data_IF_775058909835
#
_entry.id   IF_775058909835
#
_cell.length_a   1.000
_cell.length_b   1.000
_cell.length_c   1.000
_cell.angle_alpha   90.00
_cell.angle_beta   90.00
_cell.angle_gamma   90.00
#
_symmetry.space_group_name_H-M   'P 1'
#
loop_
_entity.id
_entity.type
_entity.pdbx_description
1 polymer ?
#
# COMPACT_ATOMS: atom_id res chain seq x y z
N UNK A 1 -2.73 -10.93 -22.78
CA UNK A 1 -3.37 -12.05 -22.01
C UNK A 1 -3.42 -12.27 -20.92
N UNK A 2 -4.38 -12.24 -20.34
CA UNK A 2 -4.63 -12.35 -18.32
C UNK A 2 -3.71 -13.52 -18.38
N UNK A 3 -2.62 -13.81 -17.44
CA UNK A 3 -1.71 -14.82 -17.03
C UNK A 3 -2.42 -15.89 -15.31
N UNK A 4 -1.96 -16.77 -15.31
CA UNK A 4 -2.33 -17.25 -13.76
C UNK A 4 -1.13 -17.17 -13.04
N UNK A 5 -1.30 -17.12 -12.22
CA UNK A 5 -0.51 -17.35 -10.97
C UNK A 5 -1.22 -18.13 -9.68
N UNK A 6 0.18 -19.02 -9.65
CA UNK A 6 -0.03 -20.06 -8.44
C UNK A 6 0.95 -19.86 -7.20
N UNK A 7 0.45 -19.39 -6.02
CA UNK A 7 1.16 -19.13 -4.65
C UNK A 7 1.41 -20.56 -4.07
N UNK A 8 2.80 -20.82 -3.88
CA UNK A 8 3.33 -22.02 -2.84
C UNK A 8 3.40 -21.29 -1.52
N UNK A 9 3.21 -21.99 -0.72
CA UNK A 9 2.76 -23.46 -0.24
C UNK A 9 1.37 -23.91 -0.79
N UNK A 10 0.91 -22.28 -0.89
CA UNK A 10 -0.72 -22.75 -0.51
C UNK A 10 -1.46 -23.41 -1.76
N UNK A 11 -0.98 -23.03 -2.97
CA UNK A 11 -1.79 -23.77 -3.84
C UNK A 11 -2.95 -23.34 -4.48
N UNK A 12 -3.08 -21.70 -3.84
CA UNK A 12 -3.65 -20.53 -4.28
C UNK A 12 -3.81 -20.31 -5.30
N UNK A 13 -4.43 -19.98 -6.35
CA UNK A 13 -4.47 -19.30 -7.70
C UNK A 13 -5.37 -18.20 -8.11
N UNK A 14 -4.62 -17.11 -8.93
CA UNK A 14 -5.46 -16.22 -9.31
C UNK A 14 -4.93 -15.90 -10.19
N UNK A 15 -5.95 -14.67 -11.59
CA UNK A 15 -5.48 -14.57 -12.56
C UNK A 15 -5.16 -13.30 -12.62
N UNK A 16 -4.20 -12.62 -13.52
CA UNK A 16 -3.45 -11.55 -13.38
C UNK A 16 -3.52 -10.74 -14.84
N UNK A 17 -4.26 -9.70 -14.72
CA UNK A 17 -4.84 -9.05 -16.28
C UNK A 17 -3.59 -8.04 -16.89
N UNK A 18 -3.41 -7.63 -17.94
CA UNK A 18 -2.03 -7.23 -18.69
C UNK A 18 -1.61 -5.88 -18.28
N UNK A 19 -2.48 -5.44 -17.28
CA UNK A 19 -2.41 -3.78 -16.98
C UNK A 19 -2.01 -3.93 -14.83
N UNK A 20 -2.65 -5.23 -14.21
CA UNK A 20 -2.16 -4.85 -13.41
C UNK A 20 -0.67 -5.98 -12.71
N UNK A 21 -0.51 -5.20 -11.48
CA UNK A 21 0.72 -6.13 -11.00
C UNK A 21 0.47 -7.58 -10.54
N UNK A 22 1.12 -8.55 -10.04
CA UNK A 22 0.75 -9.85 -8.63
C UNK A 22 0.38 -9.26 -8.24
N UNK A 23 1.25 -8.05 -7.28
CA UNK A 23 -0.08 -7.69 -6.16
C UNK A 23 -0.99 -7.51 -6.16
N UNK A 24 -1.43 -6.62 -7.06
CA UNK A 24 -2.59 -6.22 -7.28
C UNK A 24 -3.57 -7.22 -7.42
N UNK A 25 -2.99 -7.97 -8.48
CA UNK A 25 -4.12 -9.08 -8.73
C UNK A 25 -4.37 -9.79 -7.52
N UNK A 26 -3.42 -10.29 -6.61
CA UNK A 26 -3.98 -10.71 -5.21
C UNK A 26 -4.89 -10.07 -4.41
N UNK A 27 -4.35 -8.77 -4.33
CA UNK A 27 -5.35 -8.39 -3.54
C UNK A 27 -6.64 -7.87 -3.89
N UNK A 28 -6.77 -7.99 -5.27
CA UNK A 28 -7.87 -8.13 -6.08
C UNK A 28 -9.00 -9.51 -5.91
N UNK A 29 -8.72 -10.54 -5.85
CA UNK A 29 -8.91 -11.82 -5.42
C UNK A 29 -8.96 -12.34 -4.02
N UNK A 30 -8.58 -11.55 -3.18
CA UNK A 30 -8.71 -11.86 -2.21
C UNK A 30 -7.35 -12.53 -1.22
N UNK A 31 -6.63 -12.52 -1.90
CA UNK A 31 -5.20 -13.37 -1.71
C UNK A 31 -3.91 -12.06 -0.42
N UNK A 32 -4.64 -11.79 0.01
CA UNK A 32 -3.26 -11.00 1.27
C UNK A 32 -1.42 -11.17 1.18
N UNK A 33 -0.78 -10.67 -0.09
CA UNK A 33 0.87 -10.61 0.01
C UNK A 33 1.19 -9.89 1.09
N UNK A 34 2.64 -10.31 1.30
CA UNK A 34 3.28 -9.01 2.43
C UNK A 34 3.80 -7.96 1.50
N UNK A 35 3.53 -7.03 1.66
CA UNK A 35 3.49 -5.41 0.97
C UNK A 35 3.54 -4.11 1.92
N UNK A 36 4.25 -2.97 1.29
CA UNK A 36 4.42 -2.09 2.09
C UNK A 36 4.05 -0.47 0.89
N UNK A 37 4.88 -0.23 0.59
CA UNK A 37 4.45 1.12 -0.22
C UNK A 37 4.42 0.86 -1.82
N UNK A 38 3.58 -0.16 -2.43
CA UNK A 38 3.40 -0.33 -3.46
C UNK A 38 4.17 0.01 -5.10
N UNK A 39 5.10 0.90 -4.49
CA UNK A 39 5.76 1.70 -5.52
C UNK A 39 7.61 1.43 -5.89
N UNK A 40 7.63 0.01 -5.63
CA UNK A 40 8.88 -0.46 -5.42
C UNK A 40 10.09 -0.05 -4.82
N UNK A 41 9.88 0.78 -3.65
CA UNK A 41 11.11 1.71 -2.95
C UNK A 41 11.54 0.36 -1.68
N UNK A 42 10.51 -0.32 -0.54
CA UNK A 42 10.53 -0.96 0.60
C UNK A 42 11.16 -2.21 0.40
N UNK A 43 10.88 -2.91 -0.82
CA UNK A 43 11.26 -4.35 -0.39
C UNK A 43 10.23 -5.14 0.12
N UNK A 44 9.27 -4.95 1.10
CA UNK A 44 7.91 -5.57 1.63
C UNK A 44 7.48 -6.67 0.52
N UNK A 45 7.51 -6.47 -0.63
CA UNK A 45 6.66 -7.73 -1.29
C UNK A 45 7.36 -8.09 -2.16
N UNK A 46 8.74 -8.34 -1.76
CA UNK A 46 9.71 -9.07 -2.33
C UNK A 46 9.43 -10.35 -2.01
N UNK A 47 9.17 -11.50 -2.73
CA UNK A 47 8.94 -12.92 -3.18
C UNK A 47 9.97 -13.25 -4.17
N UNK A 48 9.90 -14.90 -4.03
CA UNK A 48 10.86 -15.58 -5.25
C UNK A 48 9.86 -16.17 -6.37
N UNK A 49 10.21 -16.33 -7.24
CA UNK A 49 9.54 -16.77 -8.56
C UNK A 49 10.04 -18.32 -8.87
N UNK A 50 9.36 -19.35 -8.33
CA UNK A 50 9.79 -20.27 -8.79
C UNK A 50 9.92 -20.87 -10.17
N UNK A 51 8.43 -20.54 -10.95
CA UNK A 51 8.52 -20.84 -12.45
C UNK A 51 7.89 -19.58 -13.37
N UNK A 52 8.24 -19.69 -14.81
CA UNK A 52 7.80 -18.69 -15.39
C UNK A 52 8.35 -17.28 -16.02
N UNK A 53 7.73 -16.42 -16.24
CA UNK A 53 8.82 -15.17 -17.08
C UNK A 53 7.85 -13.53 -16.60
N UNK A 54 8.75 -12.98 -16.33
CA UNK A 54 8.10 -11.31 -15.49
C UNK A 54 8.50 -10.13 -16.58
N UNK A 55 7.95 -9.24 -16.09
CA UNK A 55 8.45 -8.04 -16.20
C UNK A 55 8.68 -7.39 -14.69
N UNK A 56 9.68 -6.94 -14.42
CA UNK A 56 10.20 -6.48 -13.60
C UNK A 56 9.90 -5.11 -13.25
N UNK A 57 9.35 -4.49 -14.25
CA UNK A 57 8.70 -3.38 -13.61
C UNK A 57 10.00 -2.10 -13.32
N UNK A 58 9.55 -0.67 -13.15
CA UNK A 58 10.27 0.19 -12.50
C UNK A 58 10.70 0.02 -10.82
N UNK A 59 11.72 -0.37 -10.42
CA UNK A 59 12.03 -0.12 -8.95
C UNK A 59 13.42 0.43 -8.25
N UNK A 60 13.28 0.84 -7.23
CA UNK A 60 14.99 1.23 -6.59
C UNK A 60 15.52 0.28 -6.48
N UNK A 61 16.78 0.01 -7.10
CA UNK A 61 18.14 -0.80 -7.01
C UNK A 61 18.43 -0.72 -5.26
N UNK A 62 17.79 -0.17 -4.26
CA UNK A 62 17.88 -0.61 -2.67
C UNK A 62 17.23 -1.13 -2.23
N UNK A 63 15.81 -1.74 -3.35
CA UNK A 63 14.85 -2.93 -2.88
C UNK A 63 14.61 -3.88 -3.80
N UNK A 64 15.40 -4.45 -4.70
CA UNK A 64 15.45 -5.23 -5.33
C UNK A 64 16.92 -5.45 -6.62
N UNK A 65 18.50 -5.78 -5.76
CA UNK A 65 19.51 -5.71 -6.21
C UNK A 65 19.36 -6.79 -7.73
N UNK A 66 20.31 -6.42 -8.51
CA UNK A 66 20.27 -7.44 -9.70
C UNK A 66 20.42 -9.11 -9.50
N UNK A 67 21.54 -9.29 -8.54
CA UNK A 67 21.96 -10.58 -7.93
C UNK A 67 20.62 -11.32 -7.40
N UNK A 68 19.83 -10.45 -6.66
CA UNK A 68 18.53 -10.91 -6.16
C UNK A 68 17.79 -11.40 -6.98
N UNK A 69 17.72 -11.00 -8.81
CA UNK A 69 16.73 -10.71 -9.56
C UNK A 69 17.18 -12.66 -10.37
N UNK A 70 18.61 -12.34 -10.33
CA UNK A 70 19.58 -13.98 -10.97
C UNK A 70 19.31 -15.10 -10.03
N UNK A 71 18.62 -14.52 -9.07
CA UNK A 71 18.26 -15.87 -7.52
C UNK A 71 17.02 -15.82 -7.80
N UNK A 72 16.11 -15.19 -8.72
CA UNK A 72 14.57 -15.57 -9.19
C UNK A 72 13.81 -14.62 -8.05
N UNK A 73 14.31 -13.57 -7.25
CA UNK A 73 13.40 -12.55 -6.45
C UNK A 73 12.75 -11.51 -7.33
N UNK A 74 11.64 -11.23 -7.07
CA UNK A 74 11.18 -10.18 -7.19
C UNK A 74 10.28 -9.29 -6.48
N UNK A 75 9.81 -7.80 -6.84
CA UNK A 75 8.82 -7.38 -6.07
C UNK A 75 7.23 -7.52 -6.71
N UNK A 76 6.70 -8.26 -6.03
CA UNK A 76 5.22 -8.54 -6.80
C UNK A 76 4.47 -7.48 -6.63
N UNK A 77 5.09 -6.36 -5.77
CA UNK A 77 3.96 -4.36 -6.15
C UNK A 77 4.62 -3.96 -7.80
N UNK A 78 5.73 -4.40 -8.29
CA UNK A 78 6.11 -4.24 -9.69
C UNK A 78 5.85 -5.29 -10.84
N UNK A 79 6.07 -6.49 -10.55
CA UNK A 79 6.54 -7.67 -11.13
C UNK A 79 5.07 -7.39 -12.12
N UNK A 80 5.35 -7.59 -13.30
CA UNK A 80 3.98 -8.05 -13.85
C UNK A 80 4.51 -9.39 -14.98
N UNK A 81 3.43 -10.38 -14.59
CA UNK A 81 3.56 -11.58 -15.51
C UNK A 81 3.79 -11.22 -16.94
N UNK A 82 4.92 -12.45 -18.25
CA UNK A 82 4.71 -12.43 -19.19
C UNK A 82 3.96 -14.08 -19.76
N UNK A 83 4.01 -14.95 -18.63
CA UNK A 83 3.63 -15.99 -18.79
C UNK A 83 2.81 -16.62 -17.63
N UNK A 84 2.23 -17.92 -17.58
CA UNK A 84 1.82 -18.26 -16.11
C UNK A 84 3.04 -18.50 -15.58
N UNK A 85 3.13 -18.33 -14.21
CA UNK A 85 3.71 -18.41 -13.11
C UNK A 85 3.17 -19.27 -11.80
N UNK A 86 4.48 -19.42 -11.38
CA UNK A 86 4.01 -20.09 -9.93
C UNK A 86 5.16 -19.40 -9.03
N UNK A 87 5.21 -18.73 -7.86
CA UNK A 87 5.44 -17.85 -6.80
C UNK A 87 4.98 -18.20 -5.32
N UNK A 88 6.61 -18.09 -4.75
CA UNK A 88 7.02 -18.35 -3.22
C UNK A 88 6.44 -17.12 -2.28
N UNK A 89 5.77 -17.38 -1.75
CA UNK A 89 4.85 -16.11 -0.81
C UNK A 89 4.05 -16.17 0.49
N UNK A 90 4.55 -16.17 1.69
CA UNK A 90 3.53 -16.23 3.21
C UNK A 90 2.18 -15.36 2.57
N UNK A 91 1.58 -16.00 2.70
CA UNK A 91 -0.14 -15.35 3.22
C UNK A 91 -0.37 -14.64 4.48
N UNK A 92 -0.89 -13.60 4.21
CA UNK A 92 -1.35 -13.08 5.41
C UNK A 92 -2.92 -13.24 5.70
N UNK A 93 -3.02 -14.35 6.79
CA UNK A 93 -4.72 -14.12 7.07
C UNK A 93 -5.06 -13.09 8.14
N UNK A 94 -4.35 -12.59 9.09
CA UNK A 94 -5.06 -11.68 9.74
C UNK A 94 -5.48 -10.02 9.21
N UNK A 95 -5.37 -10.06 8.37
CA UNK A 95 -5.60 -8.79 7.22
C UNK A 95 -7.22 -9.14 6.81
N UNK A 96 -7.73 -10.42 6.37
CA UNK A 96 -8.25 -10.88 5.27
C UNK A 96 -10.20 -10.31 5.89
N UNK A 97 -10.45 -9.93 7.06
CA UNK A 97 -11.87 -9.15 7.40
C UNK A 97 -11.91 -7.77 7.75
N UNK A 98 -10.76 -7.42 7.31
CA UNK A 98 -10.69 -5.65 6.97
C UNK A 98 -10.94 -5.35 5.49
N UNK A 99 -12.16 -5.20 5.30
CA UNK A 99 -11.98 -4.68 4.17
C UNK A 99 -11.75 -2.49 3.46
N UNK A 100 -11.35 -2.96 2.66
CA UNK A 100 -10.35 -1.84 1.58
C UNK A 100 -11.35 -1.00 0.93
N UNK A 101 -11.65 -0.33 1.63
CA UNK A 101 -12.51 1.10 0.91
C UNK A 101 -11.75 2.27 0.40
N UNK A 102 -12.72 2.91 -0.59
CA UNK A 102 -12.29 4.58 -0.89
C UNK A 102 -12.80 5.34 -0.19
N UNK A 103 -13.17 6.19 0.55
CA UNK A 103 -13.75 7.15 1.35
C UNK A 103 -13.50 8.70 1.00
N UNK A 104 -14.26 9.45 0.51
CA UNK A 104 -14.05 11.24 0.27
C UNK A 104 -13.61 11.17 2.17
N UNK A 105 -12.96 12.08 2.46
CA UNK A 105 -12.95 12.70 4.25
C UNK A 105 -12.40 14.49 4.02
N UNK A 106 -12.31 14.64 5.09
CA UNK A 106 -12.13 16.20 5.35
C UNK A 106 -11.10 16.44 6.59
N UNK A 107 -9.82 17.44 5.76
CA UNK A 107 -8.99 17.62 6.67
C UNK A 107 -9.91 18.60 7.94
N UNK A 108 -9.53 18.11 9.07
CA UNK A 108 -10.44 18.29 10.49
C UNK A 108 -9.36 19.79 10.90
N UNK A 109 -7.67 19.05 10.86
CA UNK A 109 -6.70 20.32 11.19
C UNK A 109 -5.50 19.56 11.06
N UNK A 110 -4.83 21.12 10.66
CA UNK A 110 -3.47 20.84 10.18
C UNK A 110 -2.70 21.40 11.61
N UNK A 111 -1.79 20.42 12.17
CA UNK A 111 -0.81 21.28 13.03
C UNK A 111 0.36 20.84 12.98
N UNK A 112 1.47 21.94 12.90
CA UNK A 112 2.55 21.98 12.91
C UNK A 112 3.45 21.59 14.17
N UNK A 113 4.11 20.49 13.84
CA UNK A 113 4.92 19.90 14.92
C UNK A 113 6.42 20.02 14.87
N UNK A 114 7.00 20.23 13.43
CA UNK A 114 8.52 20.49 13.45
C UNK A 114 8.76 21.35 12.11
N UNK A 115 9.80 22.30 11.94
CA UNK A 115 9.87 22.84 10.45
C UNK A 115 9.21 21.74 9.66
N UNK A 116 9.65 20.81 9.40
CA UNK A 116 9.27 19.79 8.87
C UNK A 116 7.91 18.70 8.34
N UNK A 117 7.42 18.88 9.60
CA UNK A 117 6.57 17.74 10.26
C UNK A 117 4.87 18.52 10.43
N UNK A 118 3.82 17.80 9.81
CA UNK A 118 2.63 18.60 10.18
C UNK A 118 1.82 17.31 10.66
N UNK A 119 1.21 17.59 11.85
CA UNK A 119 0.32 16.62 12.20
C UNK A 119 -0.89 16.67 11.61
N UNK A 120 -1.63 16.15 10.58
CA UNK A 120 -2.63 16.07 9.99
C UNK A 120 -3.86 15.50 10.52
N UNK A 121 -5.23 15.53 10.98
CA UNK A 121 -6.52 15.24 11.37
C UNK A 121 -7.75 15.51 10.41
N UNK A 122 -7.91 14.23 10.15
CA UNK A 122 -9.23 13.96 8.89
C UNK A 122 -10.42 13.48 9.51
N UNK A 123 -11.44 13.69 9.02
CA UNK A 123 -12.55 13.05 9.41
C UNK A 123 -13.26 12.48 8.28
N UNK A 124 -13.74 11.09 8.66
CA UNK A 124 -14.60 10.67 7.77
C UNK A 124 -16.17 10.83 7.95
N UNK A 125 -16.46 10.89 6.60
CA UNK A 125 -18.31 10.94 6.94
C UNK A 125 -18.82 10.16 7.72
N UNK A 126 -20.07 10.79 8.46
CA UNK A 126 -20.82 10.11 9.76
C UNK A 126 -20.84 9.05 10.26
N UNK A 127 -21.01 8.38 9.00
CA UNK A 127 -21.95 6.82 8.92
C UNK A 127 -20.89 5.71 8.58
N UNK A 128 -19.54 6.37 8.18
CA UNK A 128 -18.17 5.71 7.72
C UNK A 128 -17.30 5.73 8.52
N UNK A 129 -16.90 4.40 8.88
CA UNK A 129 -15.59 4.09 9.93
C UNK A 129 -14.56 3.11 9.21
N UNK A 130 -13.69 3.48 9.28
CA UNK A 130 -12.28 2.75 8.45
C UNK A 130 -11.92 1.44 9.67
N UNK A 131 -11.96 0.63 9.64
CA UNK A 131 -11.11 -0.22 10.86
C UNK A 131 -9.94 -1.03 9.80
N UNK A 132 -8.52 -0.72 10.86
CA UNK A 132 -7.37 -0.95 10.35
C UNK A 132 -6.43 -1.79 11.93
N UNK A 133 -5.73 -2.09 11.61
CA UNK A 133 -4.43 -2.50 12.22
C UNK A 133 -3.36 -1.46 12.92
N UNK A 134 -3.11 -1.76 13.70
CA UNK A 134 -1.75 -0.89 14.18
C UNK A 134 -1.04 -0.65 13.59
N UNK A 135 -0.47 -0.15 12.39
CA UNK A 135 1.22 -0.12 11.60
C UNK A 135 0.66 -0.11 10.19
N UNK A 136 -0.91 -0.29 9.76
CA UNK A 136 -0.89 0.25 8.63
C UNK A 136 -1.43 1.60 8.31
N UNK A 137 -1.61 1.97 6.80
CA UNK A 137 -1.78 3.12 6.13
C UNK A 137 -2.28 3.06 5.19
N UNK A 138 -2.99 4.79 4.96
CA UNK A 138 -3.92 4.96 3.39
C UNK A 138 -3.07 5.62 2.50
N UNK A 139 -3.83 5.63 1.20
CA UNK A 139 -3.63 5.91 0.62
C UNK A 139 -4.12 7.28 0.31
N UNK A 140 -3.85 8.89 -0.04
CA UNK A 140 -4.35 9.40 -0.73
C UNK A 140 -3.92 9.72 -1.93
N UNK A 141 -5.62 9.40 -2.48
CA UNK A 141 -5.38 10.13 -4.28
C UNK A 141 -5.74 11.67 -4.96
N UNK A 142 -4.65 11.89 -5.75
CA UNK A 142 -4.40 12.83 -6.28
C UNK A 142 -4.83 13.03 -7.48
N UNK A 143 -5.24 14.73 -8.09
CA UNK A 143 -5.73 14.60 -9.04
C UNK A 143 -5.23 14.14 -10.46
N UNK A 144 -4.18 13.88 -10.43
CA UNK A 144 -3.10 13.54 -11.51
C UNK A 144 -3.31 11.78 -11.62
N UNK A 145 -4.17 11.67 -10.62
CA UNK A 145 -4.20 10.15 -10.87
C UNK A 145 -2.95 9.35 -9.81
N UNK A 146 -2.45 9.88 -9.39
CA UNK A 146 -0.91 9.09 -8.64
C UNK A 146 -1.59 9.22 -7.03
N UNK A 147 -1.40 8.41 -6.35
CA UNK A 147 -1.59 8.39 -5.06
C UNK A 147 -0.23 8.31 -3.95
N UNK A 148 -0.10 8.94 -2.89
CA UNK A 148 0.70 9.51 -1.82
C UNK A 148 0.28 8.43 -0.23
N UNK A 149 1.32 7.34 0.18
CA UNK A 149 0.90 6.82 1.00
C UNK A 149 1.44 7.29 2.44
N UNK A 150 0.56 7.32 3.31
CA UNK A 150 0.85 8.03 5.06
C UNK A 150 0.37 6.86 6.23
N UNK A 151 1.02 6.53 7.02
CA UNK A 151 0.51 5.54 8.00
C UNK A 151 -0.29 6.27 8.91
N UNK A 152 -1.26 5.31 9.69
CA UNK A 152 -1.83 5.87 10.77
C UNK A 152 -1.31 5.95 11.98
N UNK A 153 -1.53 7.38 12.68
CA UNK A 153 -0.57 7.19 13.77
C UNK A 153 -1.52 7.18 14.91
N UNK A 154 -2.85 7.32 14.96
CA UNK A 154 -3.68 6.98 16.40
C UNK A 154 -3.94 4.98 16.09
N UNK A 155 -4.45 5.01 17.26
CA UNK A 155 -4.73 3.28 17.84
C UNK A 155 -6.48 3.21 16.99
N UNK A 156 -6.09 1.90 16.82
CA UNK A 156 -8.12 1.80 16.06
C UNK A 156 -8.98 1.81 16.35
N UNK A 157 -8.76 1.63 18.14
CA UNK A 157 -10.07 1.84 18.66
C UNK A 157 -10.25 3.76 18.98
N UNK A 158 -9.35 4.42 18.78
CA UNK A 158 -9.91 5.93 18.62
C UNK A 158 -9.59 6.60 17.36
N UNK A 159 -11.07 6.32 16.77
CA UNK A 159 -11.03 6.20 15.22
C UNK A 159 -12.29 7.32 14.91
N UNK A 160 -12.39 8.34 15.75
CA UNK A 160 -13.38 9.79 15.58
C UNK A 160 -12.09 10.41 14.43
N UNK A 161 -11.11 10.10 14.73
CA UNK A 161 -10.42 11.08 13.86
C UNK A 161 -9.69 10.40 13.15
N UNK A 162 -8.61 10.11 11.96
CA UNK A 162 -7.75 9.30 11.55
C UNK A 162 -6.31 10.76 11.75
N UNK A 163 -5.38 10.24 11.88
CA UNK A 163 -4.30 10.93 12.23
C UNK A 163 -3.15 10.78 11.51
N UNK A 164 -2.30 11.82 10.91
CA UNK A 164 -1.16 11.38 10.19
C UNK A 164 0.32 12.07 10.24
N UNK A 165 1.10 11.94 9.81
CA UNK A 165 2.63 12.69 10.29
C UNK A 165 2.93 12.58 9.07
N UNK A 166 3.09 13.98 8.79
CA UNK A 166 3.31 14.17 7.16
C UNK A 166 4.77 14.95 7.32
N UNK A 167 5.95 14.19 7.02
CA UNK A 167 6.75 14.94 6.73
C UNK A 167 7.17 15.80 4.84
N UNK A 168 7.55 16.95 5.17
CA UNK A 168 7.84 17.69 3.93
C UNK A 168 8.70 17.50 3.79
N UNK A 169 8.67 16.86 1.77
CA UNK A 169 9.85 16.45 1.35
C UNK A 169 9.54 17.80 -0.18
N UNK A 170 10.96 18.73 -0.23
CA UNK A 170 10.72 19.42 -1.24
C UNK A 170 10.27 19.15 -2.93
N UNK A 171 9.42 19.82 -3.18
CA UNK A 171 9.00 18.89 -4.78
C UNK A 171 8.30 18.16 -4.73
N UNK A 172 7.61 17.05 -3.75
CA UNK A 172 7.03 16.29 -3.12
C UNK A 172 5.76 16.52 -3.78
N UNK A 173 4.81 15.73 -4.36
CA UNK A 173 3.40 15.73 -5.19
C UNK A 173 2.56 16.59 -4.32
N UNK A 174 2.14 15.51 -2.80
CA UNK A 174 1.28 15.73 -1.45
C UNK A 174 1.70 16.87 -0.50
N UNK A 175 2.89 16.59 -0.11
CA UNK A 175 3.77 17.34 1.06
C UNK A 175 3.97 18.38 0.43
N UNK A 176 4.41 19.22 -0.43
CA UNK A 176 4.23 20.43 -0.60
C UNK A 176 2.92 21.05 -0.73
N UNK A 177 1.87 20.70 -0.35
CA UNK A 177 0.35 21.12 -0.43
C UNK A 177 0.31 20.80 1.08
N UNK A 178 0.63 19.64 1.55
CA UNK A 178 0.36 19.72 3.09
C UNK A 178 0.82 21.18 3.86
N UNK A 179 1.85 21.63 3.20
CA UNK A 179 2.67 23.10 4.22
C UNK A 179 2.36 23.86 3.58
N UNK A 180 1.78 24.27 1.94
CA UNK A 180 1.20 25.18 1.30
C UNK A 180 -0.37 25.46 0.92
N UNK A 181 -0.77 24.69 0.30
CA UNK A 181 -2.32 25.15 -0.27
C UNK A 181 -3.51 24.33 0.38
N UNK A 182 -3.22 23.24 1.40
CA UNK A 182 -4.22 22.40 1.66
C UNK A 182 -4.92 23.51 3.21
N UNK A 183 -6.25 23.50 3.21
CA UNK A 183 -6.28 23.52 4.48
C UNK A 183 -7.46 22.54 5.00
N UNK A 184 -7.88 23.62 6.35
CA UNK A 184 -8.71 22.86 6.52
C UNK A 184 -10.13 22.87 6.27
N UNK A 185 -11.00 21.69 6.72
CA UNK A 185 -12.89 21.80 5.56
C UNK A 185 -12.06 21.15 3.87
N UNK A 186 -10.70 21.64 3.32
CA UNK A 186 -10.84 20.78 2.16
C UNK A 186 -10.71 19.32 2.01
N UNK A 187 -11.01 18.77 1.08
CA UNK A 187 -12.09 17.36 0.74
C UNK A 187 -10.68 16.90 -0.36
N UNK A 188 -10.15 15.56 0.66
CA UNK A 188 -10.06 14.42 -0.08
C UNK A 188 -10.30 13.03 -0.06
N UNK A 189 -9.56 12.26 -0.93
CA UNK A 189 -9.97 11.00 -1.06
C UNK A 189 -8.73 10.62 -1.02
N UNK A 190 -9.30 9.17 -0.54
CA UNK A 190 -8.56 8.16 0.74
C UNK A 190 -8.45 6.76 0.52
N UNK A 191 -7.72 5.65 -0.03
CA UNK A 191 -8.29 4.62 -0.18
C UNK A 191 -7.54 3.45 1.11
N UNK A 192 -8.02 2.80 1.70
CA UNK A 192 -7.62 2.64 3.06
C UNK A 192 -8.26 1.04 3.92
N UNK A 193 -7.84 0.53 4.67
CA UNK A 193 -6.78 0.63 5.15
C UNK A 193 -5.64 -0.45 4.29
N UNK A 194 -4.27 -0.11 4.34
CA UNK A 194 -3.03 -1.30 3.31
C UNK A 194 -1.95 -1.35 4.48
N UNK A 195 -1.48 -2.48 3.82
CA UNK A 195 -0.31 -2.50 3.92
C UNK A 195 -0.03 -4.02 5.32
N UNK A 196 0.72 -4.47 5.29
CA UNK A 196 0.86 -5.86 5.80
C UNK A 196 1.66 -5.41 7.14
N UNK A 197 2.85 -4.53 7.22
CA UNK A 197 3.29 -4.22 8.67
C UNK A 197 2.10 -3.64 9.81
N UNK A 198 2.21 -4.30 10.52
CA UNK A 198 0.97 -4.48 11.68
C UNK A 198 1.17 -5.02 13.24
N UNK A 199 1.25 -5.15 13.80
CA UNK A 199 0.97 -5.54 15.21
C UNK A 199 0.69 -7.39 15.85
N UNK A 200 1.38 -8.07 15.80
CA UNK A 200 0.89 -9.72 15.51
C UNK A 200 1.04 -9.88 16.97
N UNK A 201 -0.22 -10.62 17.54
CA UNK A 201 -0.66 -11.39 18.58
C UNK A 201 0.48 -12.43 19.43
N UNK A 202 1.10 -13.07 17.88
CA UNK A 202 1.92 -14.41 18.07
C UNK A 202 3.50 -13.85 18.03
N UNK A 203 3.84 -12.78 18.48
CA UNK A 203 4.96 -12.39 18.10
C UNK A 203 6.23 -12.36 19.39
#
# INVERSE_FOLDING_TARGET
MPHQVTIQPSGHQFTVQDDETILEAALREGFSLPYGCRNGACGACKGKVLSGQLDYGVHSASALKDEEKAQGRALFCRARPLSDMVIEAKEIGAAKDIVVKTLPCRVEKLERRADDVMRVLIKLPANERLQYLAGQYIDFQLKDGKSRSYSLANPPHDDALLELHIRHVPGGLFSDQVFSTLKERDILRLKGPLGSFFIREDS
#
